data_IF_865662627796
#
_entry.id   IF_865662627796
#
_cell.length_a   1.000
_cell.length_b   1.000
_cell.length_c   1.000
_cell.angle_alpha   90.00
_cell.angle_beta   90.00
_cell.angle_gamma   90.00
#
_symmetry.space_group_name_H-M   'P 1'
#
loop_
_entity.id
_entity.type
_entity.pdbx_description
1 polymer ?
#
# COMPACT_ATOMS: atom_id res chain seq x y z
N UNK A 1 -13.33 -4.34 -6.42
CA UNK A 1 -12.13 -3.01 -6.04
C UNK A 1 -11.90 -4.07 -5.01
N UNK A 2 -10.61 -3.81 -4.64
CA UNK A 2 -9.42 -4.69 -3.37
C UNK A 2 -9.92 -3.64 -2.44
N UNK A 3 -9.79 -4.19 -1.33
CA UNK A 3 -9.32 -3.64 0.13
C UNK A 3 -8.13 -3.31 1.13
N UNK A 4 -7.43 -2.52 1.68
CA UNK A 4 -6.29 -2.87 2.08
C UNK A 4 -6.69 -1.95 3.57
N UNK A 5 -6.57 -2.76 5.18
CA UNK A 5 -6.88 -2.20 6.02
C UNK A 5 -4.86 -1.79 6.43
N UNK A 6 -5.22 -0.40 6.65
CA UNK A 6 -3.97 0.06 6.77
C UNK A 6 -3.09 -0.27 8.00
N UNK A 7 -4.31 -0.59 9.59
CA UNK A 7 -4.01 -1.06 10.75
C UNK A 7 -3.94 -2.38 11.05
N UNK A 8 -4.09 -3.51 10.03
CA UNK A 8 -3.57 -5.02 10.18
C UNK A 8 -2.96 -5.61 8.83
N UNK A 9 -2.94 -4.53 8.33
CA UNK A 9 -2.09 -5.13 6.99
C UNK A 9 -2.49 -5.80 5.87
N UNK A 10 -4.18 -6.12 6.35
CA UNK A 10 -5.30 -7.25 5.74
C UNK A 10 -5.02 -6.70 4.20
N UNK A 11 -4.96 -7.33 3.16
CA UNK A 11 -5.04 -7.32 1.54
C UNK A 11 -5.80 -7.82 0.82
N UNK A 12 -7.26 -7.38 0.62
CA UNK A 12 -8.57 -8.49 0.27
C UNK A 12 -8.75 -7.88 -0.86
N UNK A 13 -8.35 -8.89 -2.23
CA UNK A 13 -8.45 -8.54 -3.86
C UNK A 13 -10.02 -8.49 -4.02
N UNK A 14 -10.27 -8.36 -5.21
CA UNK A 14 -12.32 -8.18 -5.27
C UNK A 14 -12.23 -9.72 -5.88
N UNK A 15 -11.56 -10.65 -5.47
CA UNK A 15 -12.04 -12.01 -5.99
C UNK A 15 -12.27 -12.54 -4.46
N UNK A 16 -11.88 -11.76 -3.56
CA UNK A 16 -12.12 -12.22 -2.28
C UNK A 16 -10.88 -12.55 -1.17
N UNK A 17 -10.09 -13.20 -2.49
CA UNK A 17 -8.61 -13.27 -1.41
C UNK A 17 -7.75 -12.68 -0.59
N UNK A 18 -7.51 -13.59 0.72
CA UNK A 18 -6.74 -12.58 1.99
C UNK A 18 -5.67 -12.72 1.71
N UNK A 19 -4.99 -11.81 1.53
CA UNK A 19 -3.45 -11.63 1.59
C UNK A 19 -3.17 -10.60 2.96
N UNK A 20 -1.79 -11.32 3.51
CA UNK A 20 -1.22 -10.07 4.29
C UNK A 20 0.08 -9.82 4.03
N UNK A 21 0.06 -8.41 4.36
CA UNK A 21 0.80 -7.49 3.93
C UNK A 21 1.29 -5.93 4.95
N UNK A 22 2.13 -5.08 5.17
CA UNK A 22 1.93 -3.86 5.78
C UNK A 22 2.16 -2.87 5.26
N UNK A 23 1.78 -1.71 6.00
CA UNK A 23 2.00 0.14 5.46
C UNK A 23 2.79 0.58 6.45
N UNK A 24 3.46 1.61 6.18
CA UNK A 24 4.41 2.10 7.11
C UNK A 24 5.48 1.68 7.45
N UNK A 25 6.46 1.62 8.96
CA UNK A 25 7.79 1.24 9.49
C UNK A 25 7.72 1.71 11.07
N UNK A 26 8.62 0.81 11.21
CA UNK A 26 8.87 1.60 12.93
C UNK A 26 7.55 1.83 14.09
N UNK A 27 7.30 2.88 14.38
CA UNK A 27 5.99 3.50 14.78
C UNK A 27 5.20 3.50 14.42
N UNK A 28 5.08 3.73 13.00
CA UNK A 28 4.15 3.72 11.90
C UNK A 28 3.84 2.44 10.90
N UNK A 29 4.78 1.11 11.38
CA UNK A 29 4.00 0.00 11.34
C UNK A 29 2.31 0.02 11.22
N UNK A 30 2.25 -0.47 10.68
CA UNK A 30 0.32 -0.29 10.08
C UNK A 30 -0.28 0.18 11.77
N UNK A 31 0.22 1.28 11.51
CA UNK A 31 -0.38 2.54 13.03
C UNK A 31 -1.28 3.56 12.14
N UNK A 32 -2.66 3.30 11.62
CA UNK A 32 -3.37 4.71 11.45
C UNK A 32 -3.48 5.78 11.93
N UNK A 33 -3.22 5.76 13.41
CA UNK A 33 -2.70 7.33 13.75
C UNK A 33 -1.94 7.98 13.24
N UNK A 34 -0.69 7.42 12.43
CA UNK A 34 0.36 7.78 12.19
C UNK A 34 0.53 7.95 10.76
N UNK A 35 -0.62 8.20 9.76
CA UNK A 35 -0.94 8.17 8.50
C UNK A 35 -0.73 9.45 8.05
N UNK A 36 -0.52 11.18 9.03
CA UNK A 36 0.21 11.98 8.09
C UNK A 36 1.63 12.37 8.72
N UNK A 37 2.18 11.13 9.14
CA UNK A 37 3.90 11.12 9.27
C UNK A 37 4.72 10.85 7.99
N UNK A 38 5.49 11.46 7.37
CA UNK A 38 5.99 11.05 6.40
C UNK A 38 7.14 10.08 6.32
N UNK A 39 7.37 9.49 5.69
CA UNK A 39 8.06 8.34 5.62
C UNK A 39 8.19 7.14 6.94
N UNK A 40 7.40 7.58 7.34
CA UNK A 40 6.79 6.78 9.03
C UNK A 40 5.59 6.04 8.64
N UNK A 41 4.78 6.80 8.73
CA UNK A 41 2.99 6.23 8.63
C UNK A 41 2.40 5.47 7.79
N UNK A 42 1.61 4.97 7.71
CA UNK A 42 1.07 4.03 6.77
C UNK A 42 0.47 4.78 5.56
N UNK A 43 -0.12 4.12 4.23
CA UNK A 43 -0.32 5.02 3.47
C UNK A 43 -1.83 5.83 3.67
N UNK A 44 -2.13 6.85 3.73
CA UNK A 44 -3.13 7.55 3.76
C UNK A 44 -4.54 6.73 3.56
N UNK A 45 -5.81 6.76 4.57
CA UNK A 45 -6.84 5.95 3.74
C UNK A 45 -7.37 6.94 2.76
N UNK A 46 -8.16 6.22 2.03
CA UNK A 46 -8.96 7.07 1.18
C UNK A 46 -9.35 5.43 0.00
N UNK A 47 -9.10 6.35 -1.63
CA UNK A 47 -9.24 5.53 -2.87
C UNK A 47 -7.65 5.50 -3.37
N UNK A 48 -8.07 4.16 -3.82
CA UNK A 48 -6.27 4.52 -4.83
C UNK A 48 -6.68 3.83 -6.48
N UNK A 49 -6.01 4.19 -7.58
CA UNK A 49 -6.14 3.25 -8.35
C UNK A 49 -4.49 3.23 -8.93
N UNK A 50 -4.44 2.17 -9.44
CA UNK A 50 -3.12 1.40 -9.76
C UNK A 50 -3.05 2.35 -11.25
N UNK A 51 -1.71 3.04 -11.84
CA UNK A 51 -1.97 3.88 -12.54
C UNK A 51 -0.41 3.23 -13.54
N UNK A 52 -0.10 2.47 -13.19
CA UNK A 52 1.21 2.08 -13.83
C UNK A 52 1.52 1.04 -12.82
N UNK A 53 2.87 0.31 -13.47
CA UNK A 53 3.66 -0.23 -13.16
C UNK A 53 5.49 -0.12 -13.59
N UNK A 54 6.13 -1.02 -12.52
CA UNK A 54 7.50 -0.54 -12.84
C UNK A 54 8.41 -1.47 -11.55
N UNK A 55 9.90 -1.37 -12.23
CA UNK A 55 10.67 -2.53 -11.34
C UNK A 55 11.51 -1.83 -9.91
N UNK A 56 11.05 -0.16 -9.66
CA UNK A 56 11.99 0.57 -8.98
C UNK A 56 11.92 0.25 -7.17
N UNK A 57 10.79 -0.81 -6.97
CA UNK A 57 11.21 -1.59 -5.77
C UNK A 57 10.82 -2.89 -5.68
N UNK A 58 11.80 -3.28 -6.95
CA UNK A 58 11.99 -4.72 -7.12
C UNK A 58 10.53 -5.10 -8.25
N UNK A 59 10.39 -6.73 -8.24
CA UNK A 59 9.90 -7.20 -9.75
C UNK A 59 8.06 -7.05 -9.47
N UNK A 60 7.28 -6.15 -10.26
CA UNK A 60 6.17 -5.74 -9.98
C UNK A 60 5.71 -4.46 -9.17
N UNK A 61 6.40 -3.50 -8.90
CA UNK A 61 6.20 -2.36 -8.45
C UNK A 61 4.82 -1.86 -9.48
N UNK A 62 3.69 -1.29 -8.29
CA UNK A 62 2.50 -1.04 -9.00
C UNK A 62 2.54 0.59 -8.65
N UNK A 63 2.34 1.20 -9.23
CA UNK A 63 2.06 3.04 -9.07
C UNK A 63 0.62 3.38 -8.69
N UNK A 64 0.63 4.07 -7.13
CA UNK A 64 -0.62 4.36 -6.85
C UNK A 64 -0.80 5.82 -7.06
N UNK A 65 -2.09 5.93 -7.62
CA UNK A 65 -2.77 7.62 -8.02
C UNK A 65 -3.63 7.83 -6.64
N UNK A 66 -3.41 8.63 -5.59
CA UNK A 66 -5.13 9.17 -4.57
C UNK A 66 -6.05 9.29 -5.59
N UNK A 67 -7.40 9.65 -5.01
CA UNK A 67 -8.28 9.84 -5.17
C UNK A 67 -8.24 11.75 -5.06
N UNK A 68 -8.70 12.01 -5.73
CA UNK A 68 -8.65 13.69 -4.96
C UNK A 68 -9.48 14.29 -4.32
N UNK A 69 -9.97 13.32 -3.73
CA UNK A 69 -10.90 13.59 -1.71
C UNK A 69 -9.77 12.81 -0.74
N UNK A 70 -8.74 12.48 -1.18
CA UNK A 70 -8.40 11.36 -0.24
C UNK A 70 -7.77 12.71 0.66
N UNK A 71 -7.34 12.88 2.02
CA UNK A 71 -5.99 13.77 2.41
C UNK A 71 -4.96 13.02 2.56
N UNK A 72 -4.15 13.70 2.07
CA UNK A 72 -2.61 13.15 1.53
C UNK A 72 -1.47 13.53 2.49
N UNK A 73 -2.01 14.69 3.68
CA UNK A 73 -0.94 15.19 4.07
C UNK A 73 0.09 16.16 3.46
N UNK A 74 0.24 16.04 2.36
CA UNK A 74 1.74 16.81 1.43
C UNK A 74 2.32 15.21 1.24
N UNK A 75 1.90 14.14 1.55
CA UNK A 75 2.67 13.33 0.93
C UNK A 75 2.03 12.64 -0.41
N UNK A 76 2.88 11.89 -1.41
CA UNK A 76 2.43 11.38 -2.45
C UNK A 76 3.35 9.96 -3.09
N UNK A 77 4.09 9.86 -4.17
CA UNK A 77 4.43 8.49 -5.15
C UNK A 77 4.40 7.14 -4.34
N UNK A 78 3.32 6.97 -3.62
CA UNK A 78 2.67 5.98 -3.18
C UNK A 78 2.24 4.34 -5.01
N UNK A 79 3.39 3.27 -3.85
CA UNK A 79 3.06 2.46 -4.38
C UNK A 79 3.00 1.16 -4.06
N UNK A 80 2.61 -0.04 -4.26
CA UNK A 80 2.22 -1.45 -3.84
C UNK A 80 3.72 -2.30 -4.56
N UNK A 81 4.42 -2.94 -3.55
CA UNK A 81 5.78 -3.61 -3.55
C UNK A 81 5.93 -4.70 -3.07
N UNK A 82 6.87 -5.50 -3.14
CA UNK A 82 7.21 -6.44 -1.75
C UNK A 82 8.37 -5.99 -1.04
N UNK A 83 8.31 -6.82 0.36
CA UNK A 83 9.29 -6.45 0.95
C UNK A 83 10.66 -6.83 0.71
N UNK A 84 11.34 -6.20 1.47
CA UNK A 84 12.90 -6.29 1.48
C UNK A 84 13.34 -7.40 2.17
N UNK A 85 14.75 -7.88 1.39
CA UNK A 85 15.47 -9.07 1.87
C UNK A 85 15.86 -9.49 3.58
N UNK A 86 15.09 -8.24 3.94
CA UNK A 86 15.88 -8.83 5.56
C UNK A 86 14.24 -9.33 6.34
N UNK A 87 13.58 -8.87 5.59
CA UNK A 87 11.79 -9.09 6.39
C UNK A 87 11.94 -8.54 7.64
N UNK A 88 11.71 -7.71 8.15
CA UNK A 88 12.38 -6.47 8.91
C UNK A 88 10.78 -5.50 9.11
N UNK A 89 10.01 -5.89 8.39
CA UNK A 89 8.70 -4.47 7.93
C UNK A 89 9.40 -3.48 7.48
N UNK A 90 11.06 -3.25 7.44
CA UNK A 90 11.31 -1.68 6.98
C UNK A 90 11.16 -1.00 5.72
N UNK A 91 10.90 -2.00 4.98
CA UNK A 91 10.26 -1.28 3.41
C UNK A 91 9.48 -0.41 3.04
N UNK A 92 8.87 -0.17 3.67
CA UNK A 92 7.89 1.02 3.51
C UNK A 92 8.33 1.91 4.07
N UNK A 93 7.65 3.30 3.36
CA UNK A 93 7.90 4.56 3.85
C UNK A 93 6.32 4.94 3.79
N UNK A 94 5.39 3.99 4.11
CA UNK A 94 4.03 4.47 3.43
C UNK A 94 3.31 3.71 2.15
N UNK A 95 4.46 3.00 1.53
CA UNK A 95 3.38 2.09 0.13
C UNK A 95 3.22 1.07 1.27
N UNK A 96 2.01 0.46 0.45
CA UNK A 96 1.18 -1.24 0.97
C UNK A 96 2.65 -2.33 0.17
N UNK A 97 3.04 -3.09 1.14
CA UNK A 97 3.67 -4.48 1.03
C UNK A 97 2.91 -5.30 0.98
N UNK A 98 3.26 -6.34 0.01
CA UNK A 98 2.43 -7.96 -0.28
C UNK A 98 3.07 -8.27 -1.27
N UNK A 99 2.95 -9.58 -0.61
CA UNK A 99 3.51 -10.77 -1.34
C UNK A 99 3.38 -10.56 -3.18
N UNK A 100 4.18 -11.09 -4.01
CA UNK A 100 4.07 -11.35 -5.37
C UNK A 100 2.42 -11.97 -5.42
N UNK A 101 1.91 -12.66 -5.27
CA UNK A 101 0.41 -13.31 -5.61
C UNK A 101 -0.29 -12.18 -5.43
N UNK A 102 -0.42 -11.77 -4.27
CA UNK A 102 -0.95 -10.50 -4.17
C UNK A 102 -1.33 -9.66 -5.91
N UNK A 103 -0.01 -9.03 -5.66
CA UNK A 103 0.47 -8.17 -6.75
C UNK A 103 -0.57 -8.59 -8.29
N UNK A 104 -0.09 -9.44 -8.64
CA UNK A 104 -0.68 -10.61 -9.85
C UNK A 104 -2.00 -10.00 -10.00
N UNK A 105 -2.77 -10.15 -8.85
CA UNK A 105 -3.94 -10.02 -8.65
C UNK A 105 -4.74 -8.37 -9.07
N UNK A 106 -3.82 -7.86 -9.62
CA UNK A 106 -3.85 -6.20 -9.53
C UNK A 106 -3.72 -5.64 -10.77
N UNK A 107 -4.19 -4.89 -11.84
CA UNK A 107 -3.90 -4.24 -12.99
C UNK A 107 -4.11 -3.00 -13.30
N UNK A 108 -3.50 -2.43 -14.05
CA UNK A 108 -3.76 -1.05 -14.47
C UNK A 108 -5.20 -0.64 -14.81
N UNK A 109 -5.79 0.49 -13.43
CA UNK A 109 -7.25 0.70 -14.24
C UNK A 109 -7.80 -0.11 -12.31
N UNK A 110 -7.50 -0.53 -12.11
CA UNK A 110 -7.61 -1.13 -10.47
C UNK A 110 -7.70 -0.33 -9.79
N UNK A 111 -9.07 -0.19 -8.76
CA UNK A 111 -9.20 0.52 -7.51
C UNK A 111 -9.19 -0.07 -6.24
N UNK A 112 -8.27 0.75 -5.28
CA UNK A 112 -7.93 -0.19 -3.80
C UNK A 112 -8.51 0.85 -2.73
N UNK A 113 -9.35 0.10 -2.34
CA UNK A 113 -9.69 1.13 -0.83
C UNK A 113 -8.78 0.66 0.34
N UNK A 114 -8.67 2.08 0.49
CA UNK A 114 -7.54 1.78 2.04
C UNK A 114 -8.36 2.25 3.21
N UNK A 115 -8.82 1.10 3.91
CA UNK A 115 -9.30 1.58 5.17
C UNK A 115 -8.48 1.78 6.27
N UNK A 116 -9.24 1.87 7.86
CA UNK A 116 -8.84 1.53 8.98
C UNK A 116 -7.84 0.15 8.90
#
# INVERSE_FOLDING_TARGET
MATFSQSTGKFITSDGTCYNGYSGNREGLNNSIKESVAFVGPIPQGEYTVTGSNTSKGPTTLVLTPAKSNIMYGRSGFLIHGDNSKGDNSASHGCIIVGPAARKKLSIGDKIKVTE
#
